data_IF_497587883074
#
_entry.id   IF_497587883074
#
_cell.length_a   1.000
_cell.length_b   1.000
_cell.length_c   1.000
_cell.angle_alpha   90.00
_cell.angle_beta   90.00
_cell.angle_gamma   90.00
#
_symmetry.space_group_name_H-M   'P 1'
#
loop_
_entity.id
_entity.type
_entity.pdbx_description
1 polymer ?
#
# COMPACT_ATOMS: atom_id res chain seq x y z
N UNK A 1 -9.08 -8.09 -7.44
CA UNK A 1 -10.16 -7.66 -7.05
C UNK A 1 -10.02 -6.11 -6.83
N UNK A 2 -11.01 -5.35 -7.85
CA UNK A 2 -10.87 -3.57 -7.48
C UNK A 2 -11.04 -3.04 -5.88
N UNK A 3 -12.19 -3.84 -5.57
CA UNK A 3 -12.85 -3.48 -3.92
C UNK A 3 -11.65 -3.42 -3.10
N UNK A 4 -10.36 -4.30 -2.83
CA UNK A 4 -9.55 -3.69 -2.16
C UNK A 4 -8.67 -3.45 -2.43
N UNK A 5 -8.34 -2.79 -3.79
CA UNK A 5 -7.67 -2.14 -4.54
C UNK A 5 -8.34 -0.73 -3.64
N UNK A 6 -9.50 -0.05 -3.51
CA UNK A 6 -9.89 0.90 -3.34
C UNK A 6 -10.22 1.27 -1.85
N UNK A 7 -10.39 -0.04 -0.86
CA UNK A 7 -10.25 -0.31 0.32
C UNK A 7 -8.88 0.09 0.83
N UNK A 8 -7.90 -0.46 0.01
CA UNK A 8 -6.45 -0.15 0.56
C UNK A 8 -6.40 1.61 0.50
N UNK A 9 -6.85 1.98 -1.19
CA UNK A 9 -6.44 3.56 -1.07
C UNK A 9 -7.53 4.65 0.25
N UNK A 10 -8.66 3.94 0.14
CA UNK A 10 -9.03 4.59 1.52
C UNK A 10 -8.15 4.66 2.56
N UNK A 11 -7.74 3.72 3.38
CA UNK A 11 -7.11 3.46 4.30
C UNK A 11 -5.63 4.22 4.08
N UNK A 12 -5.07 4.81 2.55
CA UNK A 12 -3.85 5.41 2.99
C UNK A 12 -4.34 6.86 3.08
N UNK A 13 -5.76 6.93 2.60
CA UNK A 13 -5.85 8.47 3.01
C UNK A 13 -6.69 8.74 3.96
N UNK A 14 -6.95 7.51 5.12
CA UNK A 14 -6.76 8.17 6.73
C UNK A 14 -5.99 8.51 7.09
N UNK A 15 -4.27 8.10 6.89
CA UNK A 15 -2.83 8.76 7.48
C UNK A 15 -2.57 9.06 6.44
N UNK A 16 -3.00 10.57 6.00
CA UNK A 16 -1.93 12.00 5.42
C UNK A 16 -0.63 11.52 5.98
N UNK A 17 0.30 11.78 4.97
CA UNK A 17 1.54 12.22 5.48
C UNK A 17 2.67 12.73 4.00
N UNK A 18 3.88 12.23 4.36
CA UNK A 18 5.14 12.82 3.19
C UNK A 18 5.86 11.56 2.49
N UNK A 19 5.78 10.12 2.77
CA UNK A 19 6.65 9.14 2.57
C UNK A 19 5.14 8.78 1.24
N UNK A 20 5.75 8.19 -0.23
CA UNK A 20 5.37 7.99 -1.30
C UNK A 20 5.30 6.38 -1.15
N UNK A 21 4.02 6.27 -1.55
CA UNK A 21 3.51 5.17 -1.66
C UNK A 21 3.36 4.37 -3.26
N UNK A 22 4.24 3.30 -3.30
CA UNK A 22 4.50 2.66 -4.67
C UNK A 22 3.85 1.08 -4.12
N UNK A 23 2.82 1.00 -5.31
CA UNK A 23 1.97 -0.47 -5.44
C UNK A 23 2.74 -1.46 -6.51
N UNK A 24 3.18 -2.57 -6.18
CA UNK A 24 3.61 -3.38 -6.50
C UNK A 24 2.49 -4.92 -7.23
N UNK A 25 2.09 -4.70 -8.08
CA UNK A 25 1.28 -6.10 -8.21
C UNK A 25 1.98 -6.94 -9.29
N UNK A 26 2.01 -8.12 -8.23
CA UNK A 26 2.56 -9.34 -9.04
C UNK A 26 1.37 -9.96 -9.94
N UNK A 27 1.53 -10.32 -10.88
CA UNK A 27 0.85 -11.23 -11.66
C UNK A 27 1.23 -12.58 -12.41
N UNK A 28 0.84 -13.56 -13.14
CA UNK A 28 1.92 -15.26 -13.70
C UNK A 28 2.62 -14.74 -14.50
N UNK A 29 2.40 -13.50 -15.30
CA UNK A 29 3.23 -12.46 -16.46
C UNK A 29 4.13 -12.02 -15.88
N UNK A 30 4.60 -11.24 -14.69
CA UNK A 30 5.07 -10.51 -14.03
C UNK A 30 4.43 -9.84 -12.87
N UNK A 31 5.42 -8.95 -12.56
CA UNK A 31 5.16 -7.81 -11.34
C UNK A 31 5.29 -6.42 -12.40
N UNK A 32 4.05 -5.87 -11.92
CA UNK A 32 3.69 -4.22 -12.18
C UNK A 32 4.01 -3.28 -11.14
N UNK A 33 4.49 -2.27 -10.53
CA UNK A 33 4.62 -1.37 -9.90
C UNK A 33 3.92 -0.30 -10.29
N UNK A 34 3.21 -0.08 -10.32
CA UNK A 34 2.39 1.56 -10.23
C UNK A 34 2.79 2.38 -8.96
N UNK A 35 3.45 3.88 -9.67
CA UNK A 35 3.58 4.82 -8.71
C UNK A 35 2.37 5.42 -8.79
N UNK A 36 2.30 5.68 -7.63
CA UNK A 36 0.99 6.24 -7.04
C UNK A 36 1.20 7.80 -6.99
N UNK A 37 1.63 8.86 -7.99
CA UNK A 37 1.94 10.39 -7.39
C UNK A 37 1.06 10.82 -7.28
N UNK A 38 0.61 11.46 -5.16
CA UNK A 38 -0.30 11.96 -4.89
C UNK A 38 -0.76 11.25 -3.69
N UNK A 39 -0.69 9.72 -3.98
CA UNK A 39 -1.15 8.87 -2.83
C UNK A 39 -0.04 9.04 -1.30
N UNK A 40 0.48 9.99 -0.86
CA UNK A 40 1.38 10.92 0.06
C UNK A 40 0.65 9.90 1.64
N UNK A 41 1.36 9.17 1.97
CA UNK A 41 0.68 8.72 3.50
C UNK A 41 1.81 8.80 4.62
N UNK A 42 0.92 8.93 5.93
CA UNK A 42 1.89 8.51 6.99
C UNK A 42 2.87 7.20 7.13
N UNK A 43 3.75 6.98 7.20
CA UNK A 43 4.06 5.39 7.49
C UNK A 43 3.76 5.01 8.83
N UNK A 44 2.95 4.41 9.63
CA UNK A 44 3.05 4.14 10.88
C UNK A 44 2.38 2.65 11.27
N UNK A 45 3.24 2.38 12.43
CA UNK A 45 2.70 0.70 13.10
C UNK A 45 1.11 0.56 13.06
N UNK A 46 -0.07 1.60 12.60
CA UNK A 46 -1.67 1.65 13.14
C UNK A 46 -1.53 1.31 11.26
N UNK A 47 -1.28 2.22 10.35
CA UNK A 47 -1.54 1.88 8.99
C UNK A 47 -0.37 0.58 8.47
N UNK A 48 0.35 0.26 8.86
CA UNK A 48 0.82 -1.16 8.64
C UNK A 48 0.09 -2.42 8.57
N UNK A 49 -0.52 -2.14 10.32
CA UNK A 49 -1.73 -3.33 10.99
C UNK A 49 -3.07 -3.23 10.10
N UNK A 50 -3.25 -1.98 9.27
CA UNK A 50 -4.77 -1.92 8.88
C UNK A 50 -4.58 -2.77 7.62
N UNK A 51 -3.33 -2.16 6.78
CA UNK A 51 -2.91 -2.82 5.76
C UNK A 51 -2.46 -4.28 5.60
N UNK A 52 -2.12 -4.74 6.68
CA UNK A 52 -2.23 -6.53 6.80
C UNK A 52 -2.98 -7.11 7.10
N UNK A 53 -4.29 -6.53 7.81
CA UNK A 53 -5.17 -6.96 7.97
C UNK A 53 -6.25 -7.21 6.98
N UNK A 54 -5.92 -5.89 5.80
CA UNK A 54 -6.70 -5.92 4.79
C UNK A 54 -6.04 -6.71 3.51
N UNK A 55 -5.14 -6.99 3.08
CA UNK A 55 -4.08 -7.95 2.22
C UNK A 55 -4.04 -8.97 2.78
N UNK A 56 -3.90 -9.08 4.03
CA UNK A 56 -3.58 -10.59 4.60
C UNK A 56 -2.38 -10.90 5.01
N UNK A 57 -1.77 -11.69 6.02
CA UNK A 57 -0.14 -11.78 6.39
C UNK A 57 0.08 -12.19 4.71
N UNK A 58 1.49 -11.65 4.85
CA UNK A 58 2.30 -11.76 3.55
C UNK A 58 2.03 -10.98 2.44
N UNK A 59 1.42 -10.57 1.88
CA UNK A 59 0.93 -9.84 1.09
C UNK A 59 1.52 -8.26 1.16
N UNK A 60 2.35 -7.94 2.31
CA UNK A 60 2.60 -6.50 2.73
C UNK A 60 3.95 -6.61 2.51
N UNK A 61 4.78 -6.03 1.99
CA UNK A 61 6.48 -5.35 1.89
C UNK A 61 6.56 -3.90 2.32
N UNK A 62 6.97 -4.05 3.35
CA UNK A 62 7.78 -2.57 3.77
C UNK A 62 8.94 -2.31 3.37
N UNK A 63 9.62 -1.45 2.56
CA UNK A 63 10.98 -1.40 2.44
C UNK A 63 11.27 0.24 2.35
N UNK A 64 12.13 0.15 3.67
CA UNK A 64 12.34 1.50 4.21
C UNK A 64 13.82 1.45 3.53
N UNK A 65 13.98 2.92 2.75
CA UNK A 65 14.92 3.67 1.97
C UNK A 65 15.90 4.16 2.68
N UNK A 66 16.92 3.70 3.20
CA UNK A 66 18.09 4.56 4.23
C UNK A 66 19.06 5.21 3.22
#
# INVERSE_FOLDING_TARGET
DVARLRQLFDVLRDFPGEDEVCLSVTKDDGVINLELPGATTGYCPQLQQRLMSLLGEGELKVEEFS
#
